data_IF_632426191764
#
_entry.id   IF_632426191764
#
_cell.length_a   1.000
_cell.length_b   1.000
_cell.length_c   1.000
_cell.angle_alpha   90.00
_cell.angle_beta   90.00
_cell.angle_gamma   90.00
#
_symmetry.space_group_name_H-M   'P 1'
#
loop_
_entity.id
_entity.type
_entity.pdbx_description
1 polymer ?
#
# COMPACT_ATOMS: atom_id res chain seq x y z
N UNK A 1 8.49 -0.54 25.09
CA UNK A 1 8.87 -0.65 23.94
C UNK A 1 8.10 1.07 23.34
N UNK A 2 8.33 1.63 22.88
CA UNK A 2 8.10 2.79 21.81
C UNK A 2 6.97 2.38 21.32
N UNK A 3 5.59 3.33 21.45
CA UNK A 3 4.31 2.85 20.84
C UNK A 3 4.71 4.12 19.33
N UNK A 4 4.36 2.40 18.64
CA UNK A 4 5.13 3.21 17.11
C UNK A 4 3.64 4.45 16.32
N UNK A 5 3.64 5.66 16.17
CA UNK A 5 3.31 6.71 15.67
C UNK A 5 2.45 5.73 14.66
N UNK A 6 1.17 6.62 14.42
CA UNK A 6 0.62 6.15 13.29
C UNK A 6 1.12 6.52 11.61
N UNK A 7 1.34 7.60 11.66
CA UNK A 7 2.60 7.36 10.18
C UNK A 7 3.32 6.81 9.81
N UNK A 8 4.05 6.02 11.28
CA UNK A 8 5.47 5.37 11.07
C UNK A 8 4.49 3.62 10.53
N UNK A 9 3.16 3.63 11.32
CA UNK A 9 2.41 2.18 11.43
C UNK A 9 1.75 2.51 9.48
N UNK A 10 1.44 3.36 9.02
CA UNK A 10 0.74 3.76 7.64
C UNK A 10 2.42 3.84 6.38
N UNK A 11 3.25 4.58 7.04
CA UNK A 11 4.65 4.38 5.97
C UNK A 11 4.60 2.74 5.79
N UNK A 12 4.86 1.84 7.34
CA UNK A 12 5.50 0.53 7.10
C UNK A 12 4.62 -0.05 6.08
N UNK A 13 3.24 0.24 6.52
CA UNK A 13 1.95 -0.42 4.91
C UNK A 13 2.50 -0.21 3.93
N UNK A 14 2.85 1.13 3.44
CA UNK A 14 2.56 1.35 2.05
C UNK A 14 4.57 0.81 1.48
N UNK A 15 5.00 0.28 2.15
CA UNK A 15 6.13 -0.38 1.85
C UNK A 15 5.87 -2.31 1.87
N UNK A 16 4.79 -2.33 2.41
CA UNK A 16 4.83 -3.83 2.09
C UNK A 16 3.51 -4.13 1.03
N UNK A 17 2.74 -2.72 0.71
CA UNK A 17 1.95 -2.87 -0.51
C UNK A 17 2.77 -2.89 -1.50
N UNK A 18 4.14 -1.62 -1.88
CA UNK A 18 5.32 -2.17 -2.63
C UNK A 18 5.78 -3.07 -2.91
N UNK A 19 6.03 -3.79 -2.06
CA UNK A 19 6.61 -5.19 -1.64
C UNK A 19 5.83 -6.23 -2.29
N UNK A 20 4.60 -6.49 -1.82
CA UNK A 20 3.79 -7.37 -2.66
C UNK A 20 3.29 -6.83 -3.98
N UNK A 21 3.22 -5.72 -4.37
CA UNK A 21 3.05 -5.02 -6.07
C UNK A 21 4.28 -5.79 -6.80
N UNK A 22 5.87 -6.24 -6.27
CA UNK A 22 6.75 -5.93 -6.67
C UNK A 22 6.70 -7.91 -7.10
N UNK A 23 6.57 -8.19 -5.83
CA UNK A 23 5.91 -10.00 -5.86
C UNK A 23 4.70 -10.50 -6.72
N UNK A 24 4.25 -10.00 -7.14
CA UNK A 24 3.13 -9.92 -7.86
C UNK A 24 3.31 -9.61 -9.56
N UNK A 25 4.26 -8.98 -9.67
CA UNK A 25 4.91 -8.72 -11.14
C UNK A 25 6.07 -8.90 -11.20
N UNK A 26 6.76 -9.65 -10.31
CA UNK A 26 8.55 -9.99 -10.52
C UNK A 26 8.93 -9.11 -11.25
N UNK A 27 8.61 -7.90 -10.76
CA UNK A 27 9.17 -6.55 -11.18
C UNK A 27 9.43 -5.42 -10.25
N UNK A 28 10.28 -4.44 -10.60
CA UNK A 28 10.38 -2.90 -9.72
C UNK A 28 9.52 -2.50 -10.16
N UNK A 29 8.60 -2.06 -11.24
CA UNK A 29 7.84 -1.45 -11.78
C UNK A 29 6.30 -1.50 -10.72
N UNK A 30 5.70 -0.63 -10.23
CA UNK A 30 4.80 -0.76 -9.89
C UNK A 30 3.22 -0.47 -10.76
N UNK A 31 3.75 -0.05 -11.34
CA UNK A 31 2.87 -0.25 -13.13
C UNK A 31 2.20 -1.62 -13.26
N UNK A 32 3.51 -2.26 -13.67
CA UNK A 32 3.30 -3.69 -13.58
C UNK A 32 2.83 -4.56 -12.81
N UNK A 33 3.13 -4.45 -11.27
CA UNK A 33 2.48 -4.63 -10.47
C UNK A 33 0.79 -4.52 -9.91
N UNK A 34 0.61 -3.06 -10.24
CA UNK A 34 -0.85 -2.91 -10.60
C UNK A 34 -1.50 -3.98 -11.56
N UNK A 35 -1.26 -3.82 -12.46
CA UNK A 35 -1.54 -4.46 -13.75
C UNK A 35 -1.66 -6.19 -13.54
N UNK A 36 -0.48 -6.45 -12.75
CA UNK A 36 -0.53 -7.82 -12.05
C UNK A 36 -1.65 -7.92 -11.39
N UNK A 37 -1.62 -7.76 -10.51
CA UNK A 37 -2.86 -7.66 -8.94
C UNK A 37 -4.18 -7.56 -9.82
N UNK A 38 -4.28 -6.80 -10.60
CA UNK A 38 -5.75 -6.68 -11.23
C UNK A 38 -6.19 -7.85 -12.48
N UNK A 39 -5.44 -8.29 -12.95
CA UNK A 39 -5.20 -9.37 -13.37
C UNK A 39 -5.05 -10.62 -12.88
N UNK A 40 -5.06 -11.26 -11.61
CA UNK A 40 -5.15 -11.95 -10.96
C UNK A 40 -6.29 -11.61 -9.82
N UNK A 41 -7.10 -10.43 -9.96
CA UNK A 41 -8.09 -10.27 -9.09
C UNK A 41 -8.24 -10.01 -7.61
N UNK A 42 -6.57 -9.77 -7.52
CA UNK A 42 -6.43 -9.19 -6.04
C UNK A 42 -7.19 -8.15 -5.95
N UNK A 43 -6.63 -7.04 -6.33
CA UNK A 43 -7.69 -5.38 -6.12
C UNK A 43 -8.40 -5.64 -6.98
N UNK A 44 -9.89 -5.22 -6.91
CA UNK A 44 -10.58 -4.44 -7.79
C UNK A 44 -10.42 -2.68 -7.78
N UNK A 45 -10.87 -2.42 -9.05
CA UNK A 45 -10.37 -0.45 -9.24
C UNK A 45 -10.49 0.62 -8.26
N UNK A 46 -11.27 0.34 -7.45
CA UNK A 46 -11.69 1.06 -6.00
C UNK A 46 -10.20 0.44 -5.42
N UNK A 47 -9.86 -0.60 -4.64
CA UNK A 47 -8.69 -0.92 -4.03
C UNK A 47 -7.71 -0.42 -4.55
N UNK A 48 -7.37 -0.33 -5.63
CA UNK A 48 -6.10 -0.09 -6.38
C UNK A 48 -5.90 1.47 -6.14
N UNK A 49 -7.12 2.19 -6.91
CA UNK A 49 -7.04 4.07 -6.69
C UNK A 49 -6.90 4.14 -4.94
N UNK A 50 -7.71 3.53 -4.05
CA UNK A 50 -7.32 3.76 -2.93
C UNK A 50 -5.87 4.09 -2.45
N UNK A 51 -5.13 2.59 -2.75
CA UNK A 51 -3.54 2.32 -3.02
C UNK A 51 -3.06 3.17 -3.07
N UNK A 52 -3.45 3.80 -4.75
CA UNK A 52 -2.47 5.09 -5.41
C UNK A 52 -2.22 6.23 -4.38
N UNK A 53 -3.41 6.33 -3.91
CA UNK A 53 -3.70 7.54 -3.17
C UNK A 53 -2.83 7.56 -1.74
N UNK A 54 -2.92 6.97 -1.21
CA UNK A 54 -2.13 6.11 0.11
C UNK A 54 -0.43 6.14 -0.37
N UNK A 55 -0.27 5.84 -1.26
CA UNK A 55 1.19 6.18 -1.96
C UNK A 55 1.75 7.65 -1.93
N UNK A 56 1.00 8.40 -2.50
CA UNK A 56 1.19 9.48 -3.01
C UNK A 56 1.05 10.31 -1.39
N UNK A 57 0.05 10.12 -0.32
CA UNK A 57 0.21 10.44 0.74
C UNK A 57 1.72 10.61 1.42
N UNK A 58 1.65 9.06 1.39
CA UNK A 58 2.75 9.04 1.97
C UNK A 58 4.14 9.38 1.59
N UNK A 59 4.22 9.69 0.12
CA UNK A 59 5.49 10.32 -0.50
C UNK A 59 5.52 11.66 0.18
N UNK A 60 4.12 12.25 -0.04
CA UNK A 60 3.91 13.71 0.67
C UNK A 60 4.20 14.23 1.74
N UNK A 61 4.03 13.34 2.84
CA UNK A 61 4.42 13.12 4.73
C UNK A 61 5.57 12.87 4.37
N UNK A 62 6.69 11.64 4.06
CA UNK A 62 7.93 11.61 4.06
C UNK A 62 9.02 12.85 3.30
N UNK A 63 8.26 13.77 2.36
CA UNK A 63 9.00 14.74 1.59
C UNK A 63 8.28 16.07 2.49
N UNK A 64 7.52 16.32 3.20
CA UNK A 64 7.30 17.43 4.21
C UNK A 64 6.41 18.31 3.48
N UNK A 65 5.47 17.96 2.51
CA UNK A 65 4.55 18.63 1.57
C UNK A 65 2.95 18.16 2.14
N UNK A 66 3.05 17.40 2.89
CA UNK A 66 1.51 16.80 3.61
C UNK A 66 1.97 16.57 5.12
N UNK A 67 0.92 16.70 6.11
CA UNK A 67 0.55 16.55 7.68
C UNK A 67 0.43 15.22 7.67
N UNK A 68 1.57 14.99 9.18
CA UNK A 68 1.12 13.47 9.06
C UNK A 68 -0.24 13.47 9.56
N UNK A 69 -0.87 14.21 10.27
CA UNK A 69 -1.80 14.42 10.91
C UNK A 69 -3.29 13.78 10.09
N UNK A 70 -3.18 14.26 8.58
CA UNK A 70 -4.13 13.94 7.94
C UNK A 70 -4.07 12.22 7.66
N UNK A 71 -3.46 11.53 8.31
CA UNK A 71 -3.14 9.92 7.73
C UNK A 71 -4.39 9.76 9.40
N UNK A 72 -5.56 8.99 8.29
CA UNK A 72 -6.12 7.76 9.45
C UNK A 72 -6.46 6.81 9.79
N UNK A 73 -6.63 6.34 11.04
CA UNK A 73 -6.47 4.79 11.48
C UNK A 73 -7.25 4.03 10.83
N UNK A 74 -8.38 4.75 9.75
CA UNK A 74 -9.22 4.29 9.21
C UNK A 74 -8.18 3.86 7.51
N UNK A 75 -7.66 4.24 7.31
CA UNK A 75 -6.50 4.71 5.87
C UNK A 75 -5.66 3.49 6.18
N UNK A 76 -4.92 3.39 7.72
CA UNK A 76 -4.06 2.41 7.73
C UNK A 76 -4.73 1.19 8.04
N UNK A 77 -5.62 0.87 8.23
CA UNK A 77 -6.22 -0.51 8.38
C UNK A 77 -6.93 -0.89 6.92
N UNK A 78 -7.63 -0.29 6.24
CA UNK A 78 -8.26 -0.42 4.91
C UNK A 78 -6.84 -0.90 3.84
N UNK A 79 -5.76 0.09 4.12
CA UNK A 79 -4.50 -0.27 3.44
C UNK A 79 -3.95 -1.43 3.92
N UNK A 80 -4.18 -2.03 5.50
CA UNK A 80 -3.56 -3.53 5.40
C UNK A 80 -4.39 -4.54 5.13
N UNK A 81 -6.06 -3.89 5.01
CA UNK A 81 -6.68 -5.01 4.33
C UNK A 81 -6.30 -5.28 2.95
N UNK A 82 -5.78 -4.29 2.02
CA UNK A 82 -5.33 -4.75 0.86
C UNK A 82 -3.84 -5.28 0.78
N UNK A 83 -3.31 -4.92 1.65
CA UNK A 83 -2.01 -6.35 1.73
C UNK A 83 -2.15 -7.33 1.76
N UNK A 84 -3.19 -7.44 2.36
CA UNK A 84 -4.15 -9.38 3.15
C UNK A 84 -4.38 -9.63 1.36
N UNK A 85 -4.62 -8.51 0.87
CA UNK A 85 -5.52 -9.32 -0.47
C UNK A 85 -4.27 -9.53 -1.54
N UNK A 86 -3.38 -8.89 -1.24
CA UNK A 86 -1.99 -8.65 -2.41
C UNK A 86 -1.39 -9.78 -1.89
N UNK A 87 -0.97 -10.24 -0.82
CA UNK A 87 -0.64 -11.00 -0.02
C UNK A 87 -1.22 -12.88 -0.70
N UNK A 88 -2.42 -12.80 -1.00
CA UNK A 88 -2.63 -14.03 -1.26
C UNK A 88 -2.67 -14.84 -2.74
N UNK A 89 -1.48 -13.48 -3.10
CA UNK A 89 -0.84 -14.19 -4.03
C UNK A 89 0.44 -14.85 -3.78
N UNK A 90 -0.53 -16.19 -3.26
CA UNK A 90 1.04 -17.40 -2.83
C UNK A 90 0.78 -17.73 -4.17
N UNK A 91 1.77 -17.95 -4.88
CA UNK A 91 2.31 -19.35 -5.69
C UNK A 91 1.60 -20.74 -5.43
N UNK A 92 1.21 -21.64 -5.64
CA UNK A 92 0.76 -22.96 -5.91
C UNK A 92 1.56 -23.71 -6.73
#
# INVERSE_FOLDING_TARGET
>A
MKEIGLADRFHGTCNLVILHLRRAAKSNDLEEGFAAARRMGMLKPEHEQFVRDCLELDASVQGGTADADSITEQAVRELQACVLRLNTADPA
#
